data_IF_702503405332
#
_entry.id   IF_702503405332
#
_cell.length_a   1.000
_cell.length_b   1.000
_cell.length_c   1.000
_cell.angle_alpha   90.00
_cell.angle_beta   90.00
_cell.angle_gamma   90.00
#
_symmetry.space_group_name_H-M   'P 1'
#
loop_
_entity.id
_entity.type
_entity.pdbx_description
1 polymer ?
#
# COMPACT_ATOMS: atom_id res chain seq x y z
N UNK A 1 2.79 10.59 2.16
CA UNK A 1 2.58 10.07 3.40
C UNK A 1 1.58 8.38 2.77
N UNK A 2 2.46 7.11 3.66
CA UNK A 2 1.18 6.74 3.44
C UNK A 2 1.05 5.87 4.66
N UNK A 3 -0.08 5.29 5.13
CA UNK A 3 -0.57 4.66 6.29
C UNK A 3 -1.46 3.30 6.38
N UNK A 4 -0.93 2.00 7.31
CA UNK A 4 -1.93 1.00 7.30
C UNK A 4 -2.83 1.63 8.51
N UNK A 5 -4.71 1.39 8.04
CA UNK A 5 -5.04 2.07 9.03
C UNK A 5 -5.86 0.71 9.29
N UNK A 6 -6.64 0.55 10.39
CA UNK A 6 -7.57 -0.92 11.05
C UNK A 6 -8.52 0.02 11.55
N UNK A 7 -9.55 -0.29 11.29
CA UNK A 7 -11.19 -0.13 11.72
C UNK A 7 -11.26 -0.73 12.97
N UNK A 8 -11.25 -0.14 13.80
CA UNK A 8 -12.03 -0.72 15.51
C UNK A 8 -12.77 -1.84 15.80
N UNK A 9 -13.44 -1.95 15.02
CA UNK A 9 -14.80 -2.64 15.19
C UNK A 9 -14.82 -3.99 14.83
N UNK A 10 -14.31 -3.90 13.25
CA UNK A 10 -14.28 -4.85 12.39
C UNK A 10 -12.72 -5.26 12.14
N UNK A 11 -11.85 -5.01 12.58
CA UNK A 11 -10.27 -5.57 12.26
C UNK A 11 -9.86 -5.15 11.08
N UNK A 12 -10.65 -4.58 10.31
CA UNK A 12 -10.04 -4.76 8.92
C UNK A 12 -9.20 -3.68 8.71
N UNK A 13 -7.95 -4.05 7.87
CA UNK A 13 -6.84 -3.17 7.60
C UNK A 13 -6.96 -2.45 6.03
N UNK A 14 -6.60 -1.51 6.23
CA UNK A 14 -6.85 -0.69 4.74
C UNK A 14 -5.28 0.06 4.37
N UNK A 15 -4.71 -0.13 3.58
CA UNK A 15 -3.04 0.57 3.34
C UNK A 15 -4.32 2.41 2.34
N UNK A 16 -3.94 3.46 3.05
CA UNK A 16 -3.62 4.53 2.41
C UNK A 16 -2.60 5.21 2.12
N UNK A 17 -2.54 6.17 1.04
CA UNK A 17 -1.44 7.03 0.57
C UNK A 17 -2.31 8.09 0.27
N UNK A 18 -1.46 9.48 0.49
CA UNK A 18 -1.62 10.61 -0.25
C UNK A 18 -0.58 11.00 -0.60
N UNK A 19 -0.06 11.95 -1.45
CA UNK A 19 0.65 12.81 -2.04
C UNK A 19 1.29 14.15 -1.32
N UNK A 20 1.89 14.59 -0.89
CA UNK A 20 2.00 15.29 -0.06
C UNK A 20 1.85 16.65 -0.36
N UNK A 21 2.08 17.31 -1.30
CA UNK A 21 2.07 18.35 -2.23
C UNK A 21 0.63 18.97 -2.60
N UNK A 22 -0.70 17.51 -2.99
CA UNK A 22 -1.45 17.90 -4.07
C UNK A 22 -2.48 17.16 -2.65
N UNK A 23 -2.31 16.94 -1.66
CA UNK A 23 -2.90 15.96 -0.55
C UNK A 23 -4.39 14.62 -1.52
N UNK A 24 -3.84 14.83 -2.53
CA UNK A 24 -4.98 13.32 -3.11
C UNK A 24 -4.56 12.19 -2.85
N UNK A 25 -5.59 11.71 -2.82
CA UNK A 25 -5.50 10.12 -2.47
C UNK A 25 -4.44 9.42 -3.91
N UNK A 26 -3.44 8.57 -3.49
CA UNK A 26 -3.05 8.05 -4.54
C UNK A 26 -2.87 6.12 -4.56
N UNK A 27 -3.44 5.50 -3.09
CA UNK A 27 -3.74 4.10 -2.87
C UNK A 27 -4.76 4.35 -1.48
N UNK A 28 -5.43 3.51 -2.02
CA UNK A 28 -7.12 3.27 -1.02
C UNK A 28 -7.73 1.67 -1.20
N UNK A 29 -7.20 1.12 -0.73
CA UNK A 29 -7.40 -0.58 -0.87
C UNK A 29 -7.64 -0.95 0.59
N UNK A 30 -8.52 -2.78 0.72
CA UNK A 30 -8.27 -3.26 1.78
C UNK A 30 -7.01 -4.04 1.91
N UNK A 31 -6.40 -4.64 2.69
CA UNK A 31 -5.21 -5.25 2.74
C UNK A 31 -6.00 -6.94 2.96
N UNK A 32 -6.01 -7.40 1.83
CA UNK A 32 -6.53 -9.16 1.98
C UNK A 32 -5.30 -10.18 2.04
N UNK A 33 -5.77 -11.04 2.77
CA UNK A 33 -5.02 -12.50 2.49
C UNK A 33 -4.56 -12.77 0.88
N UNK A 34 -5.52 -12.42 -0.04
CA UNK A 34 -4.94 -13.03 -1.21
C UNK A 34 -3.76 -11.83 -2.17
N UNK A 35 -3.56 -10.70 -1.24
CA UNK A 35 -2.53 -9.68 -1.69
C UNK A 35 -1.29 -10.45 -1.74
N UNK A 36 -0.66 -10.43 -2.52
CA UNK A 36 0.85 -11.32 -3.05
C UNK A 36 2.24 -10.21 -2.98
N UNK A 37 2.57 -9.54 -2.01
CA UNK A 37 3.50 -8.45 -1.44
C UNK A 37 5.12 -9.16 -2.05
N UNK A 38 5.54 -8.64 -3.80
CA UNK A 38 6.69 -8.99 -4.16
C UNK A 38 7.43 -8.18 -3.68
N UNK A 39 9.01 -8.16 -3.90
CA UNK A 39 10.32 -7.59 -4.00
C UNK A 39 10.31 -7.07 -5.50
N UNK A 40 10.34 -5.46 -6.00
CA UNK A 40 10.57 -5.40 -7.12
C UNK A 40 11.74 -5.81 -7.61
N UNK A 41 11.50 -6.35 -8.70
CA UNK A 41 13.10 -6.55 -9.13
C UNK A 41 13.80 -5.38 -9.51
N UNK A 42 15.54 -6.38 -9.23
CA UNK A 42 16.22 -4.96 -8.62
C UNK A 42 16.02 -3.64 -7.67
N UNK A 43 15.47 -3.67 -6.84
CA UNK A 43 14.94 -2.94 -5.67
C UNK A 43 14.49 -3.83 -4.39
N UNK A 44 15.49 -3.89 -3.67
CA UNK A 44 15.32 -4.49 -2.49
C UNK A 44 14.39 -3.74 -1.43
N UNK A 45 14.67 -2.47 -1.51
CA UNK A 45 13.63 -1.24 -0.88
C UNK A 45 12.43 -1.07 -1.27
N UNK A 46 11.93 -2.11 -2.72
CA UNK A 46 10.54 -1.74 -3.26
C UNK A 46 9.66 -2.91 -3.19
N UNK A 47 8.53 -2.43 -3.27
CA UNK A 47 7.25 -3.81 -3.45
C UNK A 47 6.85 -3.53 -4.14
N UNK A 48 5.72 -4.77 -4.96
CA UNK A 48 4.68 -5.00 -5.99
C UNK A 48 3.65 -5.89 -5.77
N UNK A 49 2.75 -5.23 -5.52
CA UNK A 49 1.22 -6.07 -5.08
C UNK A 49 0.68 -5.39 -6.20
N UNK A 50 -0.93 -6.07 -6.31
CA UNK A 50 -1.97 -5.70 -7.34
C UNK A 50 -3.63 -5.75 -5.86
N UNK A 51 -4.02 -4.80 -6.30
CA UNK A 51 -4.90 -4.72 -5.29
C UNK A 51 -6.31 -4.28 -6.31
N UNK A 52 -7.47 -4.37 -5.61
CA UNK A 52 -8.91 -3.49 -5.81
C UNK A 52 -8.64 -2.09 -5.14
N UNK A 53 -8.00 -1.33 -6.09
CA UNK A 53 -7.70 0.63 -4.74
C UNK A 53 -8.64 1.42 -5.51
N UNK A 54 -9.25 2.15 -4.97
CA UNK A 54 -10.26 3.13 -4.81
C UNK A 54 -9.84 4.55 -4.28
N UNK A 55 -9.10 5.23 -5.05
CA UNK A 55 -8.33 6.32 -4.80
C UNK A 55 -8.85 7.21 -5.90
N UNK A 56 -9.31 6.71 -6.87
CA UNK A 56 -10.23 7.69 -7.62
C UNK A 56 -11.91 7.74 -7.57
N UNK A 57 -11.85 6.82 -6.97
CA UNK A 57 -13.09 7.09 -5.96
C UNK A 57 -14.37 5.69 -6.86
N UNK A 58 -13.89 5.31 -7.55
CA UNK A 58 -14.35 3.98 -8.09
C UNK A 58 -12.91 2.62 -7.94
N UNK A 59 -13.59 1.60 -7.87
CA UNK A 59 -13.30 0.55 -7.67
C UNK A 59 -12.38 0.26 -8.88
N UNK A 60 -11.09 -0.28 -8.53
CA UNK A 60 -10.05 -0.57 -9.89
C UNK A 60 -9.06 -1.56 -9.67
N UNK A 61 -9.00 -2.40 -10.57
CA UNK A 61 -7.61 -3.30 -10.18
C UNK A 61 -6.84 -2.96 -10.83
N UNK A 62 -5.69 -2.47 -9.42
CA UNK A 62 -4.40 -1.76 -9.67
C UNK A 62 -3.01 -2.58 -9.39
N UNK A 63 -1.97 -2.78 -10.32
CA UNK A 63 -0.52 -2.48 -9.41
C UNK A 63 0.29 -1.71 -9.26
N UNK A 64 0.11 -2.24 -8.11
CA UNK A 64 0.98 -0.35 -6.97
C UNK A 64 2.44 -0.98 -6.74
N UNK A 65 3.39 0.12 -6.68
CA UNK A 65 4.63 0.02 -6.21
C UNK A 65 4.97 0.91 -5.21
N UNK A 66 5.08 0.20 -4.30
CA UNK A 66 6.21 1.63 -3.36
C UNK A 66 7.56 1.31 -3.29
N UNK A 67 8.35 2.23 -3.14
CA UNK A 67 9.87 2.21 -2.77
C UNK A 67 9.66 3.27 -1.75
N UNK A 68 10.47 2.46 -0.50
CA UNK A 68 11.40 2.96 0.55
C UNK A 68 12.48 3.97 0.59
N UNK A 69 12.61 4.88 1.01
CA UNK A 69 13.70 5.40 1.34
C UNK A 69 15.19 4.61 1.90
N UNK A 70 14.78 3.98 2.80
CA UNK A 70 15.76 3.07 3.35
C UNK A 70 15.33 1.71 3.72
N UNK A 71 15.95 0.64 3.89
CA UNK A 71 15.48 -1.06 3.09
C UNK A 71 15.10 -1.01 5.45
N UNK A 72 15.82 -0.25 6.32
CA UNK A 72 14.93 -0.36 7.73
C UNK A 72 13.09 -0.33 7.39
N UNK A 73 12.75 1.29 6.58
CA UNK A 73 11.33 1.26 6.38
C UNK A 73 10.54 0.25 5.45
N UNK A 74 11.38 -0.47 4.36
CA UNK A 74 11.08 -1.45 3.53
C UNK A 74 10.73 -3.19 4.44
N UNK A 75 11.71 -3.35 5.32
CA UNK A 75 11.66 -4.32 5.97
C UNK A 75 10.73 -4.23 7.14
N UNK A 76 10.33 -2.97 7.99
CA UNK A 76 9.20 -3.05 8.71
C UNK A 76 7.99 -3.36 7.80
N UNK A 77 8.02 -2.50 6.86
CA UNK A 77 6.35 -2.67 5.80
C UNK A 77 5.99 -4.32 5.59
N UNK A 78 7.22 -4.88 5.04
CA UNK A 78 7.18 -6.08 5.45
C UNK A 78 5.98 -7.33 6.18
N UNK A 79 6.88 -6.75 7.33
CA UNK A 79 6.21 -7.28 8.65
C UNK A 79 4.63 -6.92 9.54
N UNK A 80 4.07 -6.28 8.43
CA UNK A 80 2.78 -6.13 8.90
C UNK A 80 1.72 -7.00 7.95
#
# INVERSE_FOLDING_TARGET
>A
EMKILQHKATHVCRVLMRREQVLKICANHQITSQMDLKVHQGSANAFIWSAMDFADGEAKHETLCIRFKTDEQAKNFQKV
#
